data_IF_039199183967
#
_entry.id   IF_039199183967
#
_cell.length_a   1.000
_cell.length_b   1.000
_cell.length_c   1.000
_cell.angle_alpha   90.00
_cell.angle_beta   90.00
_cell.angle_gamma   90.00
#
_symmetry.space_group_name_H-M   'P 1'
#
loop_
_entity.id
_entity.type
_entity.pdbx_description
1 polymer ?
#
# COMPACT_ATOMS: atom_id res chain seq x y z
N UNK A 1 -1.14 -7.16 22.83
CA UNK A 1 -2.34 -7.66 22.01
C UNK A 1 -2.03 -8.02 20.39
N UNK A 2 -2.60 -9.53 20.46
CA UNK A 2 -3.01 -10.27 19.21
C UNK A 2 -4.06 -9.94 18.43
N UNK A 3 -3.88 -9.49 17.06
CA UNK A 3 -4.78 -9.66 16.40
C UNK A 3 -5.51 -10.58 16.02
N UNK A 4 -6.79 -11.37 15.81
CA UNK A 4 -7.02 -12.63 15.04
C UNK A 4 -7.71 -12.16 13.63
N UNK A 5 -7.16 -13.62 13.25
CA UNK A 5 -8.05 -13.23 11.81
C UNK A 5 -9.29 -13.19 11.91
N UNK A 6 -10.32 -12.69 10.55
CA UNK A 6 -11.33 -12.29 10.34
C UNK A 6 -12.42 -13.47 10.98
N UNK A 7 -13.53 -13.78 11.47
CA UNK A 7 -14.42 -14.83 11.40
C UNK A 7 -15.11 -14.97 10.51
N UNK A 8 -15.68 -16.40 10.36
CA UNK A 8 -16.52 -17.09 9.01
C UNK A 8 -17.76 -16.02 9.37
N UNK A 9 -17.96 -15.37 9.45
CA UNK A 9 -18.90 -14.66 9.39
C UNK A 9 -18.92 -12.90 8.91
N UNK A 10 -17.58 -12.68 8.48
CA UNK A 10 -17.50 -11.72 8.31
C UNK A 10 -17.65 -11.09 6.73
N UNK A 11 -18.07 -11.86 6.17
CA UNK A 11 -19.14 -11.53 4.67
C UNK A 11 -20.44 -10.77 4.98
N UNK A 12 -20.97 -10.78 6.62
CA UNK A 12 -22.21 -10.27 7.20
C UNK A 12 -21.78 -8.56 7.73
N UNK A 13 -20.37 -8.44 8.06
CA UNK A 13 -20.26 -7.25 8.22
C UNK A 13 -20.27 -5.85 7.32
N UNK A 14 -20.76 -4.87 7.83
CA UNK A 14 -20.96 -3.84 6.66
C UNK A 14 -19.60 -2.49 6.78
N UNK A 15 -19.13 -3.47 5.78
CA UNK A 15 -17.67 -2.30 5.34
C UNK A 15 -17.91 -0.87 5.18
N UNK A 16 -17.46 -0.13 5.66
CA UNK A 16 -17.06 1.44 5.26
C UNK A 16 -16.04 1.66 3.77
N UNK A 17 -17.14 2.48 2.98
CA UNK A 17 -16.22 2.44 1.46
C UNK A 17 -15.72 3.85 1.06
N UNK A 18 -14.91 4.08 1.13
CA UNK A 18 -14.37 5.44 0.62
C UNK A 18 -14.17 5.43 -0.74
N UNK A 19 -14.53 6.61 -1.71
CA UNK A 19 -14.55 6.66 -3.01
C UNK A 19 -13.03 7.36 -3.21
N UNK A 20 -12.14 7.02 -3.51
CA UNK A 20 -10.85 7.58 -3.64
C UNK A 20 -10.51 7.26 -5.66
N UNK A 21 -10.09 8.51 -6.05
CA UNK A 21 -9.95 9.06 -7.50
C UNK A 21 -8.31 8.21 -7.53
N UNK A 22 -7.77 8.37 -8.47
CA UNK A 22 -6.33 7.30 -9.01
C UNK A 22 -5.63 8.82 -9.20
N UNK A 23 -5.98 9.64 -9.19
CA UNK A 23 -5.25 10.94 -8.78
C UNK A 23 -4.41 11.21 -7.69
N UNK A 24 -4.91 10.80 -6.63
CA UNK A 24 -4.54 11.01 -5.68
C UNK A 24 -3.67 10.14 -4.91
N UNK A 25 -3.38 8.99 -6.08
CA UNK A 25 -2.30 7.92 -5.80
C UNK A 25 -1.04 7.68 -6.23
N UNK A 26 -0.17 7.73 -5.35
CA UNK A 26 1.65 7.43 -5.75
C UNK A 26 1.60 6.35 -5.98
N UNK A 27 2.75 5.79 -6.70
CA UNK A 27 3.62 4.58 -6.28
C UNK A 27 4.60 4.66 -6.84
N UNK A 28 5.45 4.19 -6.14
CA UNK A 28 7.14 3.77 -6.63
C UNK A 28 7.64 2.53 -7.16
N UNK A 29 7.87 2.74 -8.35
CA UNK A 29 8.47 0.93 -9.29
C UNK A 29 9.99 1.24 -9.87
N UNK A 30 10.37 0.39 -9.94
CA UNK A 30 11.51 0.06 -10.51
C UNK A 30 11.18 0.19 -12.06
N UNK A 31 9.91 0.15 -12.42
CA UNK A 31 9.59 0.14 -13.99
C UNK A 31 8.85 1.06 -13.68
N UNK A 32 8.98 1.75 -15.16
CA UNK A 32 8.26 3.02 -15.90
C UNK A 32 6.94 2.94 -16.75
N UNK A 33 6.82 0.94 -17.01
CA UNK A 33 5.91 0.42 -18.18
C UNK A 33 5.71 -1.05 -17.96
N UNK A 34 4.30 -1.25 -17.92
CA UNK A 34 3.22 -2.54 -17.36
C UNK A 34 2.72 -2.42 -16.07
N UNK A 35 2.76 -1.29 -15.76
CA UNK A 35 2.32 -0.77 -14.45
C UNK A 35 0.85 -0.09 -14.56
N UNK A 36 0.11 -0.10 -13.50
CA UNK A 36 0.27 -0.72 -12.27
C UNK A 36 0.34 -2.42 -12.42
N UNK A 37 1.54 -2.86 -11.67
CA UNK A 37 1.87 -3.94 -11.87
C UNK A 37 0.99 -4.95 -10.12
N UNK A 38 0.20 -5.82 -10.48
CA UNK A 38 -0.72 -6.72 -10.06
C UNK A 38 0.17 -7.77 -9.66
N UNK A 39 1.03 -7.79 -7.98
CA UNK A 39 2.01 -8.99 -7.88
C UNK A 39 1.34 -10.29 -7.48
N UNK A 40 1.67 -11.30 -7.54
CA UNK A 40 1.01 -12.41 -6.98
C UNK A 40 1.88 -13.39 -6.21
N UNK A 41 3.37 -12.59 -5.74
CA UNK A 41 4.02 -13.07 -4.78
C UNK A 41 3.62 -14.13 -3.91
N UNK A 42 2.74 -13.74 -3.06
CA UNK A 42 2.36 -14.42 -1.74
C UNK A 42 3.06 -14.00 -0.72
N UNK A 43 4.18 -13.24 -0.85
CA UNK A 43 5.31 -12.29 -0.16
C UNK A 43 4.92 -11.01 0.80
N UNK A 44 4.11 -10.28 0.08
CA UNK A 44 3.77 -8.78 0.98
C UNK A 44 2.98 -9.41 1.90
N UNK A 45 2.73 -8.12 2.92
CA UNK A 45 1.98 -8.31 4.11
C UNK A 45 0.46 -8.51 3.65
N UNK A 46 -0.17 -8.16 2.80
CA UNK A 46 -1.59 -7.98 1.88
C UNK A 46 -1.51 -8.85 0.36
N UNK A 47 -0.91 -9.55 0.28
CA UNK A 47 -0.89 -10.56 -1.25
C UNK A 47 -1.97 -12.05 -0.73
N UNK A 48 -2.36 -12.46 -1.57
CA UNK A 48 -3.14 -13.57 -1.26
C UNK A 48 -2.07 -14.76 -1.04
N UNK A 49 -1.95 -15.68 -0.07
CA UNK A 49 -0.73 -16.62 -0.49
C UNK A 49 -1.29 -17.53 -1.51
N UNK A 50 -2.38 -17.41 -1.82
CA UNK A 50 -2.80 -18.72 -2.42
C UNK A 50 -2.46 -18.31 -4.31
N UNK A 51 -2.01 -17.02 -4.40
CA UNK A 51 -2.20 -16.60 -5.31
C UNK A 51 -3.13 -16.25 -6.56
N UNK A 52 -4.33 -16.24 -5.89
CA UNK A 52 -5.76 -16.17 -6.65
C UNK A 52 -5.76 -15.05 -7.41
N UNK A 53 -5.57 -13.88 -6.70
CA UNK A 53 -5.50 -12.31 -7.49
C UNK A 53 -4.27 -11.90 -7.30
N UNK A 54 -4.18 -10.72 -8.02
CA UNK A 54 -2.69 -9.87 -7.68
C UNK A 54 -3.23 -8.44 -6.74
N UNK A 55 -2.42 -8.25 -5.98
CA UNK A 55 -2.33 -7.10 -5.23
C UNK A 55 -1.63 -5.41 -6.02
N UNK A 56 -1.86 -4.74 -5.55
CA UNK A 56 -0.82 -3.60 -5.69
C UNK A 56 -1.07 -2.32 -4.74
N UNK A 57 0.34 -1.63 -4.35
CA UNK A 57 0.54 -0.93 -3.38
C UNK A 57 0.95 0.57 -3.67
N UNK A 58 -0.25 2.01 -2.95
CA UNK A 58 -0.38 3.07 -3.17
C UNK A 58 0.18 3.53 -1.99
N UNK A 59 0.30 5.10 -2.07
CA UNK A 59 0.65 5.81 -1.18
C UNK A 59 -0.36 7.04 -1.67
N UNK A 60 -0.81 7.96 -0.90
CA UNK A 60 -1.49 9.65 -1.09
C UNK A 60 -0.57 10.30 -1.29
N UNK A 61 1.16 10.10 -0.62
CA UNK A 61 1.81 11.46 -0.98
C UNK A 61 3.50 10.19 -1.20
N UNK A 62 4.33 11.27 -1.84
CA UNK A 62 5.24 10.67 -1.90
C UNK A 62 6.18 10.28 -1.11
N UNK A 63 6.46 10.75 0.29
CA UNK A 63 6.91 10.14 1.41
C UNK A 63 6.29 8.67 1.70
N UNK A 64 4.96 8.80 2.04
CA UNK A 64 4.17 7.18 2.07
C UNK A 64 4.58 6.56 1.31
N UNK A 65 4.86 6.74 -0.11
CA UNK A 65 5.00 5.66 -1.02
C UNK A 65 6.64 5.16 -1.42
N UNK A 66 7.42 6.18 -0.77
CA UNK A 66 9.01 6.32 -0.92
C UNK A 66 8.84 5.21 0.49
N UNK A 67 8.22 5.53 2.07
CA UNK A 67 8.65 4.66 2.97
C UNK A 67 8.06 3.02 2.92
N UNK A 68 6.94 3.07 2.48
CA UNK A 68 6.38 1.71 1.84
C UNK A 68 7.23 1.22 1.12
N UNK A 69 7.96 1.37 0.03
CA UNK A 69 8.96 0.40 -1.00
C UNK A 69 10.15 0.49 -0.32
N UNK A 70 10.68 1.47 -0.82
CA UNK A 70 12.65 1.56 -0.37
C UNK A 70 12.88 1.48 1.19
N UNK A 71 12.12 2.15 2.00
CA UNK A 71 12.63 2.42 3.20
C UNK A 71 12.04 0.81 3.77
N UNK A 72 11.25 0.24 3.21
CA UNK A 72 10.58 -0.65 3.94
C UNK A 72 11.46 -1.86 4.38
N UNK A 73 12.63 -2.65 4.35
CA UNK A 73 13.49 -3.43 5.12
C UNK A 73 14.64 -2.69 5.32
N UNK A 74 14.68 -1.03 5.24
CA UNK A 74 15.87 -0.45 5.68
C UNK A 74 15.58 0.30 6.94
N UNK A 75 16.95 0.40 8.16
CA UNK A 75 17.01 0.72 9.45
C UNK A 75 18.37 2.16 9.15
N UNK A 76 17.20 2.86 9.78
CA UNK A 76 18.13 4.75 9.98
C UNK A 76 19.77 4.02 11.38
N UNK A 77 20.27 4.32 10.51
CA UNK A 77 21.50 5.34 11.95
C UNK A 77 21.00 6.31 11.76
N UNK A 78 22.21 6.42 12.78
CA UNK A 78 22.19 7.88 13.95
C UNK A 78 22.34 9.11 13.04
N UNK A 79 22.59 8.69 12.16
CA UNK A 79 22.20 10.31 10.82
C UNK A 79 21.51 10.21 9.73
N UNK A 80 20.61 8.75 9.77
CA UNK A 80 19.54 8.60 8.89
C UNK A 80 19.46 7.55 8.08
N UNK A 81 19.30 7.48 6.82
CA UNK A 81 19.22 6.04 5.80
C UNK A 81 20.36 6.38 5.03
N UNK A 82 21.08 5.36 4.66
CA UNK A 82 22.45 5.10 3.78
C UNK A 82 22.05 4.13 2.47
N UNK A 83 21.57 4.82 1.56
CA UNK A 83 20.93 4.22 0.20
C UNK A 83 22.04 4.62 -0.68
N UNK A 84 21.97 2.91 -1.40
CA UNK A 84 22.69 2.84 -2.24
C UNK A 84 21.68 3.34 -4.07
N UNK A 85 22.42 3.95 -5.18
CA UNK A 85 22.15 4.62 -6.06
C UNK A 85 21.04 3.69 -6.90
N UNK A 86 21.06 1.86 -6.60
CA UNK A 86 20.01 0.55 -7.21
C UNK A 86 19.16 0.97 -6.77
N UNK A 87 19.22 1.47 -5.12
CA UNK A 87 17.63 1.83 -4.28
C UNK A 87 16.77 2.89 -4.53
N UNK A 88 17.87 4.13 -4.79
CA UNK A 88 17.04 5.18 -5.44
C UNK A 88 16.88 5.50 -6.72
N UNK A 89 17.30 4.48 -7.61
CA UNK A 89 16.77 4.08 -9.46
C UNK A 89 15.48 3.75 -8.92
N UNK A 90 14.32 4.57 -9.22
CA UNK A 90 13.07 4.72 -9.28
C UNK A 90 12.10 5.41 -9.74
N UNK A 91 11.02 5.38 -10.63
CA UNK A 91 10.35 5.96 -11.03
C UNK A 91 9.37 5.79 -10.20
N UNK A 92 8.87 7.65 -10.32
CA UNK A 92 7.44 7.82 -8.99
C UNK A 92 6.63 7.80 -10.35
N UNK A 93 5.45 7.03 -9.86
CA UNK A 93 3.54 6.65 -10.87
C UNK A 93 3.10 7.55 -10.46
N UNK A 94 2.29 8.22 -11.08
CA UNK A 94 0.86 8.90 -10.52
C UNK A 94 0.05 8.13 -11.84
N UNK A 95 -1.16 8.58 -11.68
CA UNK A 95 -2.84 7.95 -12.53
C UNK A 95 -3.82 8.67 -12.43
N UNK A 96 -4.45 8.07 -13.60
CA UNK A 96 -6.07 8.92 -13.93
C UNK A 96 -6.43 7.35 -13.92
N UNK A 97 -8.24 7.71 -13.95
CA UNK A 97 -8.86 6.70 -14.25
C UNK A 97 -10.65 6.53 -13.32
N UNK A 98 -10.92 5.84 -13.20
CA UNK A 98 -12.16 5.63 -12.56
C UNK A 98 -12.19 5.87 -10.84
N UNK A 99 -13.21 6.03 -10.27
CA UNK A 99 -12.92 6.23 -8.71
C UNK A 99 -13.39 4.59 -8.38
N UNK A 100 -11.86 4.45 -6.82
CA UNK A 100 -11.77 3.08 -6.37
C UNK A 100 -12.94 2.97 -5.37
N UNK A 101 -13.55 2.21 -5.55
CA UNK A 101 -14.10 1.51 -3.97
C UNK A 101 -13.71 1.13 -3.12
N UNK A 102 -13.07 1.66 -2.07
CA UNK A 102 -11.91 1.07 -0.91
C UNK A 102 -12.48 0.99 0.25
N UNK A 103 -12.69 -0.56 0.82
CA UNK A 103 -13.17 -0.35 2.41
C UNK A 103 -11.93 0.27 3.29
N UNK A 104 -12.24 0.81 4.43
CA UNK A 104 -11.78 1.15 5.31
C UNK A 104 -11.50 0.65 6.48
N UNK A 105 -9.74 -0.44 6.45
CA UNK A 105 -9.61 -0.87 7.04
C UNK A 105 -8.14 -0.07 8.33
N UNK A 106 -9.05 0.88 8.73
CA UNK A 106 -8.26 1.40 9.73
C UNK A 106 -9.34 2.47 11.03
N UNK A 107 -8.97 2.71 11.87
CA UNK A 107 -9.78 3.89 13.31
C UNK A 107 -10.99 2.79 13.24
N UNK A 108 -11.74 3.61 13.31
CA UNK A 108 -13.16 2.89 14.17
C UNK A 108 -13.62 2.01 13.23
N UNK A 109 -13.85 2.23 12.02
CA UNK A 109 -14.32 1.15 10.87
C UNK A 109 -13.53 -0.16 11.35
N UNK A 110 -11.95 -0.11 11.18
CA UNK A 110 -11.32 -1.49 11.58
C UNK A 110 -11.66 -2.01 12.96
N UNK A 111 -12.04 -1.07 13.92
CA UNK A 111 -12.33 -1.78 15.27
C UNK A 111 -13.81 -2.56 15.22
N UNK A 112 -14.92 -1.94 14.20
CA UNK A 112 -15.92 -2.57 14.40
C UNK A 112 -15.80 -3.67 13.48
N UNK A 113 -15.23 -4.21 12.63
CA UNK A 113 -14.96 -5.34 12.34
C UNK A 113 -14.40 -6.05 12.80
N UNK A 114 -13.67 -5.94 14.02
CA UNK A 114 -13.16 -6.48 15.44
C UNK A 114 -11.41 -6.67 15.05
N UNK A 115 -10.94 -5.81 14.17
CA UNK A 115 -9.49 -5.65 14.27
C UNK A 115 -8.83 -4.60 15.12
N UNK A 116 -7.41 -4.36 14.80
CA UNK A 116 -6.75 -3.18 15.48
C UNK A 116 -5.49 -3.18 14.72
N UNK A 117 -4.65 -2.19 15.18
CA UNK A 117 -3.78 -1.82 14.32
C UNK A 117 -2.42 -2.86 13.80
N UNK A 118 -2.62 -3.77 14.69
CA UNK A 118 -1.26 -4.90 14.43
C UNK A 118 -1.53 -5.28 13.05
N UNK A 119 -2.48 -5.41 12.13
CA UNK A 119 -2.79 -5.94 10.76
C UNK A 119 -2.16 -5.30 9.71
N UNK A 120 -1.81 -3.88 10.40
CA UNK A 120 -0.71 -2.96 9.57
C UNK A 120 0.74 -3.44 10.35
N UNK A 121 0.84 -3.90 11.25
CA UNK A 121 2.38 -4.22 11.91
C UNK A 121 2.90 -5.50 12.20
N UNK A 122 2.44 -6.42 12.41
CA UNK A 122 2.24 -7.96 12.44
C UNK A 122 3.36 -8.65 11.47
N UNK A 123 3.99 -9.34 12.28
CA UNK A 123 4.78 -10.20 11.29
C UNK A 123 4.50 -12.07 12.54
N UNK A 124 4.61 -13.08 11.59
CA UNK A 124 4.47 -13.02 10.48
C UNK A 124 3.07 -12.93 9.56
N UNK A 125 2.80 -12.75 8.23
CA UNK A 125 2.25 -11.70 7.62
C UNK A 125 0.76 -12.69 7.19
N UNK A 126 0.59 -14.12 7.65
CA UNK A 126 -0.33 -15.19 8.00
C UNK A 126 -1.74 -14.57 8.47
N UNK A 127 -2.13 -13.51 9.07
CA UNK A 127 -3.07 -12.83 9.98
C UNK A 127 -4.01 -11.62 8.81
N UNK A 128 -2.34 -10.75 8.25
CA UNK A 128 -3.11 -9.85 7.56
C UNK A 128 -3.77 -10.11 6.11
N UNK A 129 -2.61 -11.50 5.68
CA UNK A 129 -2.88 -11.82 4.66
C UNK A 129 -4.80 -12.72 4.87
N UNK A 130 -5.17 -13.14 5.43
CA UNK A 130 -6.37 -13.33 5.74
C UNK A 130 -7.44 -12.19 6.05
N UNK A 131 -6.94 -11.12 6.32
CA UNK A 131 -7.94 -9.74 6.19
C UNK A 131 -7.72 -9.58 5.22
N UNK A 132 -6.96 -9.21 4.23
CA UNK A 132 -6.95 -8.68 2.62
C UNK A 132 -7.86 -9.80 1.66
N UNK A 133 -8.01 -10.67 2.20
CA UNK A 133 -8.32 -12.16 1.67
C UNK A 133 -10.35 -11.88 1.96
N UNK A 134 -10.67 -11.91 3.30
CA UNK A 134 -11.66 -11.86 3.60
C UNK A 134 -12.37 -10.80 3.15
N UNK A 135 -11.52 -9.18 2.88
CA UNK A 135 -12.01 -8.29 2.12
C UNK A 135 -12.14 -8.28 0.37
N UNK A 136 -11.45 -8.99 0.00
CA UNK A 136 -11.17 -9.24 -1.78
C UNK A 136 -12.58 -10.58 -1.80
N UNK A 137 -12.69 -10.75 -0.81
CA UNK A 137 -13.82 -12.26 -1.00
C UNK A 137 -15.52 -11.81 -1.23
N UNK A 138 -15.22 -10.36 0.28
CA UNK A 138 -16.97 -9.96 0.35
C UNK A 138 -17.71 -9.62 -0.39
N UNK A 139 -19.07 -9.57 0.05
CA UNK A 139 -19.97 -9.06 -1.31
C UNK A 139 -20.16 -7.92 -1.33
N UNK A 140 -19.77 -7.04 -0.94
CA UNK A 140 -19.30 -5.27 -0.89
C UNK A 140 -18.61 -5.30 -2.22
N UNK A 141 -17.78 -6.35 -2.62
CA UNK A 141 -16.73 -6.86 -3.79
C UNK A 141 -16.13 -5.12 -4.12
N UNK A 142 -15.44 -4.97 -3.41
CA UNK A 142 -14.65 -3.96 -3.23
C UNK A 142 -13.44 -3.84 -3.86
N UNK A 143 -12.58 -2.98 -4.45
CA UNK A 143 -11.42 -2.72 -5.48
C UNK A 143 -10.53 -2.66 -4.58
N UNK A 144 -10.69 -3.02 -3.43
CA UNK A 144 -9.21 -2.62 -2.17
C UNK A 144 -9.75 -2.44 -0.69
N UNK A 145 -8.99 -1.75 -0.10
CA UNK A 145 -8.97 -1.21 1.23
C UNK A 145 -7.93 0.23 1.41
N UNK A 146 -7.79 0.47 2.53
CA UNK A 146 -6.88 1.55 3.02
C UNK A 146 -6.85 1.15 4.52
N UNK A 147 -5.74 1.45 5.09
CA UNK A 147 -5.16 1.17 6.15
C UNK A 147 -4.20 1.85 6.57
N UNK A 148 -3.49 2.07 8.19
CA UNK A 148 -2.64 2.96 8.06
C UNK A 148 -0.81 2.25 7.70
N UNK A 149 -0.27 3.26 7.37
CA UNK A 149 1.00 2.85 6.87
C UNK A 149 1.89 1.99 8.49
N UNK A 150 3.07 1.23 7.90
CA UNK A 150 3.32 0.69 8.97
C UNK A 150 4.75 1.76 9.20
N UNK A 151 5.10 2.15 8.11
CA UNK A 151 6.56 3.12 7.86
C UNK A 151 6.32 4.55 7.59
N UNK A 152 5.10 4.98 8.32
CA UNK A 152 4.86 6.54 8.25
C UNK A 152 3.05 6.35 8.95
N UNK A 153 3.28 5.98 9.93
CA UNK A 153 2.08 5.54 10.84
C UNK A 153 0.94 6.67 11.16
N UNK A 154 1.71 7.86 10.39
CA UNK A 154 0.41 8.99 10.68
C UNK A 154 -0.27 9.58 9.12
N UNK A 155 -0.16 8.43 8.28
CA UNK A 155 -0.14 8.46 7.13
C UNK A 155 -1.38 7.14 6.51
N UNK A 156 -2.20 7.07 5.53
CA UNK A 156 -3.13 6.19 5.03
C UNK A 156 -1.73 5.68 3.71
N UNK A 157 -2.28 4.41 3.89
CA UNK A 157 -1.73 3.78 2.42
C UNK A 157 -3.13 2.86 1.76
N UNK A 158 -2.74 2.29 1.02
CA UNK A 158 -4.07 0.87 0.61
C UNK A 158 -3.13 0.43 -0.50
N UNK A 159 -4.11 -0.83 -0.75
CA UNK A 159 -3.94 -2.12 -1.27
C UNK A 159 -5.01 -2.00 -2.55
N UNK A 160 -4.94 -2.01 -3.59
CA UNK A 160 -5.54 -2.02 -4.86
C UNK A 160 -5.63 -3.73 -5.24
N UNK A 161 -7.00 -4.08 -5.82
CA UNK A 161 -7.22 -5.66 -5.89
C UNK A 161 -7.23 -5.85 -7.17
N UNK A 162 -6.39 -6.99 -8.14
CA UNK A 162 -6.20 -7.18 -9.58
C UNK A 162 -7.68 -6.49 -10.78
N UNK A 163 -8.60 -6.95 -9.90
CA UNK A 163 -9.71 -6.87 -10.13
C UNK A 163 -10.20 -5.54 -10.90
N UNK A 164 -9.52 -4.93 -9.91
CA UNK A 164 -9.81 -3.00 -10.46
C UNK A 164 -8.68 -2.27 -11.48
N UNK A 165 -7.86 -3.37 -12.21
CA UNK A 165 -6.48 -2.88 -13.17
C UNK A 165 -6.98 -2.05 -13.70
N UNK A 166 -8.23 -2.38 -14.56
CA UNK A 166 -8.86 -1.54 -15.89
C UNK A 166 -9.21 -0.24 -15.30
N UNK A 167 -9.30 0.24 -14.29
CA UNK A 167 -9.71 1.87 -13.30
C UNK A 167 -8.49 2.67 -12.99
N UNK A 168 -7.21 1.97 -13.55
CA UNK A 168 -6.18 2.54 -13.21
C UNK A 168 -4.89 2.29 -14.55
N UNK A 169 -4.65 3.69 -14.85
CA UNK A 169 -3.83 3.79 -16.14
C UNK A 169 -2.64 4.88 -15.26
N UNK A 170 -1.60 4.61 -15.70
CA UNK A 170 -0.65 5.96 -15.59
C UNK A 170 -0.30 6.53 -16.14
N UNK A 171 -0.66 8.05 -15.32
CA UNK A 171 -0.95 9.51 -16.52
C UNK A 171 0.57 10.08 -16.18
N UNK A 172 1.61 9.68 -15.78
CA UNK A 172 3.02 9.88 -15.21
C UNK A 172 3.62 9.04 -14.82
N UNK A 173 5.17 8.84 -15.44
CA UNK A 173 6.19 7.98 -14.92
C UNK A 173 7.61 9.23 -14.42
N UNK A 174 8.16 9.50 -13.67
CA UNK A 174 9.57 10.68 -12.89
C UNK A 174 10.15 9.78 -12.82
N UNK A 175 11.41 9.87 -13.06
CA UNK A 175 12.75 9.24 -12.42
C UNK A 175 12.61 10.23 -11.21
N UNK A 176 12.89 9.29 -9.85
CA UNK A 176 12.70 10.13 -8.63
C UNK A 176 13.66 11.23 -8.43
N UNK A 177 15.23 10.81 -9.14
CA UNK A 177 15.77 12.10 -8.86
C UNK A 177 15.58 13.37 -9.47
N UNK A 178 14.66 12.81 -10.46
CA UNK A 178 14.29 14.55 -10.95
C UNK A 178 12.96 15.04 -11.01
N UNK A 179 12.44 14.24 -9.61
CA UNK A 179 10.69 14.34 -9.38
C UNK A 179 11.36 15.46 -8.04
N UNK A 180 10.51 16.42 -8.62
CA UNK A 180 10.02 17.70 -7.95
C UNK A 180 10.22 17.70 -6.24
N UNK A 181 9.67 16.44 -5.91
CA UNK A 181 9.19 16.60 -4.22
C UNK A 181 10.45 15.69 -3.73
N UNK A 182 11.48 15.44 -4.95
CA UNK A 182 12.55 14.15 -3.95
C UNK A 182 13.51 14.55 -2.88
N UNK A 183 13.48 16.36 -3.28
CA UNK A 183 14.41 16.99 -1.88
C UNK A 183 13.83 16.81 -0.89
N UNK A 184 12.49 16.99 -0.77
CA UNK A 184 11.85 16.73 0.56
C UNK A 184 11.98 15.34 1.30
N UNK A 185 11.70 14.47 0.48
CA UNK A 185 11.76 13.25 0.75
C UNK A 185 13.07 13.14 1.26
N UNK A 186 14.10 13.31 0.54
CA UNK A 186 15.83 13.45 1.09
C UNK A 186 15.86 14.30 2.67
N UNK A 187 15.42 15.15 2.55
CA UNK A 187 14.62 16.01 4.24
C UNK A 187 14.22 15.46 5.44
N UNK A 188 13.05 14.60 4.94
CA UNK A 188 12.35 14.19 5.98
C UNK A 188 12.77 13.04 6.36
N UNK A 189 13.65 12.27 5.55
CA UNK A 189 14.11 10.59 5.72
C UNK A 189 15.79 10.79 6.01
N UNK A 190 15.96 11.96 6.13
CA UNK A 190 17.61 12.15 6.30
C UNK A 190 18.32 11.18 5.34
N UNK A 191 17.95 11.21 4.04
CA UNK A 191 18.78 10.27 3.01
C UNK A 191 20.56 10.63 2.47
N UNK A 192 21.25 10.06 2.68
CA UNK A 192 22.22 9.90 2.08
C UNK A 192 22.65 8.47 1.04
N UNK A 193 22.87 9.06 0.20
CA UNK A 193 23.22 8.06 -0.90
C UNK A 193 25.07 7.77 -0.91
N UNK A 194 24.84 6.49 -1.14
CA UNK A 194 26.29 5.95 -1.16
C UNK A 194 27.11 5.52 -2.33
#
# INVERSE_FOLDING_TARGET
LTISAPGGNFDLFGLHIEKVSPTELIRISRHNSNEPYFGKSGGNRFDDPQRRYGTSYFGFTLPCAFAETVLHDEVAGPTGFQLTAAQLDRYVLTFQGELLNLAALYGPHLKNLGGNAAVSSMTPYDIPQQWSRALHDHPAHVDGFLYMSNHLNDQKALVVFERAKEKLAVSNAIQFDCHPQAPKVFEIFRLFPI
#
